data_IF_127092369801
#
_entry.id   IF_127092369801
#
_cell.length_a   1.000
_cell.length_b   1.000
_cell.length_c   1.000
_cell.angle_alpha   90.00
_cell.angle_beta   90.00
_cell.angle_gamma   90.00
#
_symmetry.space_group_name_H-M   'P 1'
#
loop_
_entity.id
_entity.type
_entity.pdbx_description
1 polymer ?
#
# COMPACT_ATOMS: atom_id res chain seq x y z
N UNK A 1 -1.23 -18.43 0.91
CA UNK A 1 -2.21 -19.20 0.19
C UNK A 1 -2.60 -18.94 -1.17
N UNK A 2 -4.00 -19.32 -1.69
CA UNK A 2 -4.39 -18.61 -2.94
C UNK A 2 -5.05 -17.83 -2.79
N UNK A 3 -5.80 -17.40 -1.53
CA UNK A 3 -6.56 -16.71 -1.18
C UNK A 3 -6.35 -15.01 -0.63
N UNK A 4 -5.12 -15.01 -0.54
CA UNK A 4 -3.92 -13.80 -0.16
C UNK A 4 -3.82 -12.57 -1.37
N UNK A 5 -4.20 -11.57 -0.81
CA UNK A 5 -4.21 -10.23 -1.53
C UNK A 5 -4.41 -9.19 -0.70
N UNK A 6 -4.48 -8.84 -1.73
CA UNK A 6 -5.10 -6.84 -1.08
C UNK A 6 -6.24 -6.69 -2.24
N UNK A 7 -7.07 -6.15 -1.43
CA UNK A 7 -8.33 -5.46 -2.62
C UNK A 7 -8.24 -3.74 -2.13
N UNK A 8 -8.35 -3.11 -3.27
CA UNK A 8 -8.08 -1.22 -3.06
C UNK A 8 -9.21 -0.82 -3.58
N UNK A 9 -10.10 0.16 -3.35
CA UNK A 9 -10.87 1.01 -3.34
C UNK A 9 -10.94 2.10 -3.73
N UNK A 10 -10.87 2.70 -4.19
CA UNK A 10 -10.72 4.49 -4.53
C UNK A 10 -11.93 4.90 -3.95
N UNK A 11 -11.26 5.87 -2.39
CA UNK A 11 -12.36 6.47 -1.84
C UNK A 11 -12.37 8.28 -2.45
N UNK A 12 -11.42 8.35 -2.17
CA UNK A 12 -11.35 9.90 -3.37
C UNK A 12 -10.31 10.23 -4.17
N UNK A 13 -9.79 11.30 -4.56
CA UNK A 13 -8.91 11.36 -5.59
C UNK A 13 -8.70 13.08 -5.76
N UNK A 14 -7.64 13.17 -5.29
CA UNK A 14 -7.43 14.98 -5.50
C UNK A 14 -5.98 14.57 -6.67
N UNK A 15 -5.88 16.32 -6.32
CA UNK A 15 -4.51 16.12 -8.13
C UNK A 15 -2.69 15.30 -7.71
N UNK A 16 -2.75 15.15 -6.29
CA UNK A 16 -1.32 14.75 -6.29
C UNK A 16 -1.84 13.77 -5.22
N UNK A 17 -3.01 13.59 -4.55
CA UNK A 17 -3.55 12.46 -3.36
C UNK A 17 -4.41 11.52 -3.73
N UNK A 18 -4.38 10.51 -3.31
CA UNK A 18 -5.68 9.19 -3.83
C UNK A 18 -5.40 8.74 -2.47
N UNK A 19 -7.20 8.62 -2.24
CA UNK A 19 -7.54 7.56 -1.02
C UNK A 19 -7.86 6.49 -1.53
N UNK A 20 -7.29 5.17 -0.36
CA UNK A 20 -8.00 4.06 -0.77
C UNK A 20 -8.55 3.56 0.58
N UNK A 21 -9.56 3.16 0.35
CA UNK A 21 -10.01 1.74 1.07
C UNK A 21 -9.46 0.24 1.16
N UNK A 22 -8.65 -0.17 2.14
CA UNK A 22 -8.02 -1.44 1.38
C UNK A 22 -8.29 -2.86 2.62
N UNK A 23 -8.58 -3.57 2.05
CA UNK A 23 -8.35 -5.25 2.74
C UNK A 23 -7.33 -6.19 2.15
N UNK A 24 -6.86 -6.48 3.06
CA UNK A 24 -5.36 -7.04 3.36
C UNK A 24 -5.93 -8.40 3.68
N UNK A 25 -5.18 -9.33 3.15
CA UNK A 25 -5.62 -10.73 3.67
C UNK A 25 -4.52 -11.96 3.58
N UNK A 26 -3.88 -12.36 3.96
CA UNK A 26 -2.84 -12.90 4.66
C UNK A 26 -3.29 -14.15 5.63
N UNK A 27 -2.96 -15.32 4.63
CA UNK A 27 -3.53 -16.63 5.49
C UNK A 27 -4.91 -16.65 6.04
N UNK A 28 -4.98 -16.44 7.64
CA UNK A 28 -6.00 -16.46 8.19
C UNK A 28 -6.29 -15.08 8.97
N UNK A 29 -5.48 -13.79 8.82
CA UNK A 29 -5.22 -12.60 9.01
C UNK A 29 -5.65 -11.93 7.82
N UNK A 30 -7.10 -11.02 8.15
CA UNK A 30 -7.43 -9.55 7.73
C UNK A 30 -6.92 -8.71 8.22
N UNK A 31 -6.57 -7.71 7.45
CA UNK A 31 -6.59 -6.27 8.04
C UNK A 31 -7.26 -5.14 7.22
N UNK A 32 -7.99 -4.23 7.65
CA UNK A 32 -8.20 -3.26 6.76
C UNK A 32 -8.09 -2.21 6.73
N UNK A 33 -8.54 -0.84 6.32
CA UNK A 33 -7.98 0.50 6.61
C UNK A 33 -7.81 1.34 5.83
N UNK A 34 -6.97 2.56 5.64
CA UNK A 34 -7.24 3.59 4.48
C UNK A 34 -5.62 3.72 4.38
N UNK A 35 -5.52 3.56 2.57
CA UNK A 35 -4.35 3.82 2.29
C UNK A 35 -4.16 4.99 1.49
N UNK A 36 -2.99 6.04 1.72
CA UNK A 36 -3.29 7.62 1.00
C UNK A 36 -1.35 7.48 0.27
N UNK A 37 -1.72 7.35 -0.97
CA UNK A 37 -1.26 7.71 -2.31
C UNK A 37 -0.74 9.04 -2.69
N UNK A 38 0.78 9.29 -2.27
CA UNK A 38 0.97 10.63 -2.55
C UNK A 38 2.05 10.83 -3.42
N UNK A 39 1.90 11.71 -4.43
CA UNK A 39 3.01 12.46 -5.50
C UNK A 39 3.86 13.29 -4.81
N UNK A 40 4.95 12.48 -4.67
CA UNK A 40 6.08 13.81 -4.33
C UNK A 40 6.80 14.32 -4.96
N UNK A 41 7.25 13.90 -5.78
CA UNK A 41 7.84 14.48 -7.23
C UNK A 41 7.76 13.72 -8.55
N UNK A 42 7.80 14.44 -9.56
CA UNK A 42 6.90 13.12 -10.73
C UNK A 42 7.51 11.83 -10.64
N UNK A 43 6.90 11.19 -10.84
CA UNK A 43 7.14 9.55 -11.17
C UNK A 43 7.60 8.60 -9.38
N UNK A 44 7.68 9.69 -8.46
CA UNK A 44 7.72 9.40 -7.24
C UNK A 44 6.65 9.25 -6.43
N UNK A 45 5.67 8.19 -5.47
CA UNK A 45 4.11 8.18 -5.50
C UNK A 45 4.80 8.00 -3.41
N UNK A 46 4.67 8.69 -2.46
CA UNK A 46 4.45 7.44 -1.12
C UNK A 46 2.97 7.41 -0.43
N UNK A 47 3.55 6.40 -0.40
CA UNK A 47 2.15 5.21 0.13
C UNK A 47 2.37 4.74 1.65
N UNK A 48 1.17 5.31 2.26
CA UNK A 48 1.17 5.07 3.98
C UNK A 48 -0.07 4.44 3.88
N UNK A 49 0.07 3.07 4.88
CA UNK A 49 -1.02 2.22 5.11
C UNK A 49 -1.43 2.54 6.56
N UNK A 50 -2.65 2.18 7.03
CA UNK A 50 -2.77 2.68 8.72
C UNK A 50 -4.33 2.09 8.63
N UNK A 51 -4.29 1.18 9.56
CA UNK A 51 -5.65 0.39 10.10
C UNK A 51 -6.55 1.83 10.64
N UNK A 52 -8.22 1.07 10.39
CA UNK A 52 -9.08 2.61 10.66
C UNK A 52 -9.11 2.88 12.12
N UNK A 53 -8.12 2.53 13.36
CA UNK A 53 -8.18 3.10 14.44
C UNK A 53 -6.68 3.83 15.06
N UNK A 54 -6.14 3.89 13.65
CA UNK A 54 -4.74 5.03 13.78
C UNK A 54 -3.59 4.18 13.81
N UNK A 55 -3.37 3.01 13.51
CA UNK A 55 -1.91 2.23 13.58
C UNK A 55 -1.73 2.06 11.88
N UNK A 56 -0.17 2.63 11.82
CA UNK A 56 0.37 2.34 10.46
C UNK A 56 0.80 1.06 10.30
N UNK A 57 0.58 0.64 9.23
CA UNK A 57 0.91 -0.70 9.00
C UNK A 57 2.20 -0.70 7.81
N UNK A 58 2.48 0.24 7.04
CA UNK A 58 3.36 0.82 5.93
C UNK A 58 3.39 1.85 5.57
N UNK A 59 4.61 2.22 5.08
CA UNK A 59 5.10 3.52 4.73
C UNK A 59 6.68 3.19 3.65
N UNK A 60 5.92 3.19 2.25
CA UNK A 60 6.34 2.82 1.38
C UNK A 60 6.80 4.32 0.14
N UNK A 61 7.84 4.07 -0.24
CA UNK A 61 8.20 5.04 -1.36
C UNK A 61 8.42 4.16 -2.61
N UNK A 62 7.33 4.58 -3.73
CA UNK A 62 7.51 3.84 -4.87
C UNK A 62 7.27 4.17 -6.29
N UNK A 63 8.44 3.94 -7.04
CA UNK A 63 9.18 4.42 -8.74
C UNK A 63 8.77 3.57 -8.99
N UNK A 64 8.75 3.71 -10.68
CA UNK A 64 7.97 2.62 -11.91
C UNK A 64 9.06 1.53 -11.55
N UNK A 65 10.63 1.52 -11.33
CA UNK A 65 11.36 0.57 -11.09
C UNK A 65 11.99 0.27 -10.32
N UNK A 66 11.67 0.56 -8.98
CA UNK A 66 12.09 0.34 -7.47
C UNK A 66 11.06 0.82 -6.37
N UNK A 67 11.53 0.64 -4.92
CA UNK A 67 10.45 0.95 -3.90
C UNK A 67 11.39 1.09 -2.80
N UNK A 68 11.35 1.84 -1.71
CA UNK A 68 11.62 1.40 -0.85
C UNK A 68 10.70 1.52 0.66
N UNK A 69 10.39 0.31 1.55
CA UNK A 69 10.31 0.19 2.83
C UNK A 69 10.40 1.06 3.78
N UNK A 70 10.15 2.29 4.04
CA UNK A 70 9.95 3.02 5.03
C UNK A 70 10.22 2.73 6.45
N UNK A 71 8.72 2.11 6.32
CA UNK A 71 8.33 1.45 7.31
C UNK A 71 7.46 0.48 7.14
N UNK A 72 7.56 -0.76 8.46
CA UNK A 72 6.13 -1.65 8.09
C UNK A 72 6.13 -2.39 9.37
N UNK A 73 4.65 -2.48 9.51
CA UNK A 73 4.41 -3.47 10.97
C UNK A 73 5.12 -4.73 11.23
N UNK A 74 5.27 -5.35 11.95
CA UNK A 74 6.11 -6.78 11.88
C UNK A 74 5.52 -7.41 11.57
N UNK A 75 4.17 -7.94 11.56
CA UNK A 75 3.49 -8.82 10.91
C UNK A 75 3.62 -8.77 9.09
N UNK A 76 4.40 -7.93 8.83
CA UNK A 76 3.90 -7.58 7.46
C UNK A 76 5.59 -7.35 6.72
N UNK A 77 7.04 -7.49 7.62
CA UNK A 77 8.23 -7.27 7.76
C UNK A 77 8.55 -7.76 6.32
N UNK A 78 7.92 -8.77 6.42
CA UNK A 78 8.66 -9.84 4.99
C UNK A 78 9.30 -9.00 3.42
N UNK A 79 10.20 -9.57 2.93
CA UNK A 79 10.27 -9.36 1.52
C UNK A 79 9.26 -9.24 0.64
N UNK A 80 9.02 -10.69 0.65
CA UNK A 80 7.67 -10.95 -0.59
C UNK A 80 6.44 -9.90 -0.35
N UNK A 81 6.42 -9.44 1.03
CA UNK A 81 5.02 -8.54 1.46
C UNK A 81 5.33 -7.15 0.68
N UNK A 82 6.57 -6.63 0.99
CA UNK A 82 7.07 -5.51 0.19
C UNK A 82 6.94 -5.56 -1.39
N UNK A 83 7.76 -6.60 -1.94
CA UNK A 83 7.45 -6.87 -3.26
C UNK A 83 6.13 -7.14 -3.99
N UNK A 84 5.32 -7.29 -3.90
CA UNK A 84 3.87 -7.80 -3.79
C UNK A 84 2.90 -6.38 -3.93
N UNK A 85 3.30 -5.96 -2.62
CA UNK A 85 2.29 -4.75 -2.55
C UNK A 85 3.06 -3.95 -3.32
N UNK A 86 4.45 -3.22 -3.41
CA UNK A 86 5.11 -2.49 -4.79
C UNK A 86 4.39 -2.91 -6.28
N UNK A 87 4.19 -4.08 -6.53
CA UNK A 87 3.39 -4.90 -7.65
C UNK A 87 1.90 -4.25 -7.74
N UNK A 88 1.67 -4.58 -7.03
CA UNK A 88 0.06 -4.41 -6.76
C UNK A 88 -0.42 -3.04 -7.09
N UNK A 89 0.93 -1.90 -5.93
CA UNK A 89 0.20 -0.72 -6.10
C UNK A 89 0.83 0.07 -7.79
N UNK A 90 1.90 -0.26 -8.23
CA UNK A 90 1.87 0.08 -9.71
C UNK A 90 1.00 -0.20 -10.59
N UNK A 91 0.18 -1.59 -10.68
CA UNK A 91 -0.92 -1.86 -11.20
C UNK A 91 -1.79 -0.80 -11.16
N UNK A 92 -2.43 -0.64 -9.99
CA UNK A 92 -3.29 0.17 -9.35
C UNK A 92 -3.30 1.51 -10.15
N UNK A 93 -1.78 2.32 -9.76
CA UNK A 93 -1.43 3.66 -9.64
C UNK A 93 -1.64 3.62 -11.22
N UNK A 94 -1.14 2.95 -11.82
CA UNK A 94 -0.23 2.79 -13.62
C UNK A 94 0.49 3.65 -13.35
N UNK A 95 1.87 3.35 -12.86
CA UNK A 95 3.35 3.51 -13.10
C UNK A 95 3.90 2.48 -13.76
#
# INVERSE_FOLDING_TARGET
GSDDGISLTESSRAQDERRYDFSLKLGRKELSGIMVARTVSPGTVRVVGATYFGMTLFDMTLTKDSYTMNSVAEPLSGKAFASFLAMKLRKTMNL
#
